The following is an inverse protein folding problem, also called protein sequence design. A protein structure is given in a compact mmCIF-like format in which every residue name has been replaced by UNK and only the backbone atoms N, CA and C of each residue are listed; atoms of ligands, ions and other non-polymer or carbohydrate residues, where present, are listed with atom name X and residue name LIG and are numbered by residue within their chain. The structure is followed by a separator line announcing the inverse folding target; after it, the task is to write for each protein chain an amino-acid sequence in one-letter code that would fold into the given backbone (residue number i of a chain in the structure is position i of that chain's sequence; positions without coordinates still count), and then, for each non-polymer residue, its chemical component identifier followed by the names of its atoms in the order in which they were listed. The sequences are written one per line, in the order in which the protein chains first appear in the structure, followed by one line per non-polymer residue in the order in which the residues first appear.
data_IF_851173674232
#
_entry.id   IF_851173674232
#
_cell.length_a   1.000
_cell.length_b   1.000
_cell.length_c   1.000
_cell.angle_alpha   90.00
_cell.angle_beta   90.00
_cell.angle_gamma   90.00
#
_symmetry.space_group_name_H-M   'P 1'
#
loop_
_entity.id
_entity.type
_entity.pdbx_description
1 polymer ?
#
# COMPACT_ATOMS: atom_id res chain seq x y z
N UNK A 1 -7.53 32.93 -9.22
CA UNK A 1 -9.06 32.19 -9.95
C UNK A 1 -9.73 31.48 -9.11
N UNK A 2 -11.05 31.66 -8.88
CA UNK A 2 -12.03 31.11 -8.02
C UNK A 2 -12.81 30.40 -9.43
N UNK A 3 -12.77 28.89 -8.19
CA UNK A 3 -12.87 27.22 -9.02
C UNK A 3 -14.08 26.43 -8.30
N UNK A 4 -15.14 26.70 -9.27
CA UNK A 4 -16.46 25.81 -8.48
C UNK A 4 -16.07 24.57 -8.34
N UNK A 5 -16.42 24.40 -6.79
CA UNK A 5 -16.37 23.15 -5.93
C UNK A 5 -16.81 21.84 -6.91
N UNK A 6 -15.92 21.15 -6.73
CA UNK A 6 -16.22 19.23 -6.84
C UNK A 6 -17.22 18.71 -6.28
N UNK A 7 -18.71 18.72 -6.84
CA UNK A 7 -19.59 18.13 -5.88
C UNK A 7 -19.16 16.41 -5.82
N UNK A 8 -18.84 15.95 -4.74
CA UNK A 8 -18.97 14.51 -4.02
C UNK A 8 -19.90 13.88 -3.79
N UNK A 9 -20.32 12.66 -3.79
CA UNK A 9 -21.12 11.74 -2.79
C UNK A 9 -20.95 10.32 -2.58
N UNK A 10 -21.38 10.51 -1.01
CA UNK A 10 -20.97 8.53 -0.89
C UNK A 10 -21.59 8.13 -1.43
N UNK A 11 -21.47 6.35 -1.89
CA UNK A 11 -21.50 5.59 -2.40
C UNK A 11 -22.29 4.11 -1.57
N UNK A 12 -22.01 4.18 -0.35
CA UNK A 12 -22.67 2.89 0.59
C UNK A 12 -23.13 3.67 1.89
N UNK A 13 -23.35 2.89 2.60
CA UNK A 13 -23.99 2.80 3.96
C UNK A 13 -23.85 1.67 4.94
N UNK A 14 -23.33 2.05 5.89
CA UNK A 14 -23.10 1.01 7.17
C UNK A 14 -24.45 0.78 7.55
N UNK A 15 -24.73 -1.00 7.61
CA UNK A 15 -25.93 -1.07 8.88
C UNK A 15 -25.40 -0.58 10.01
N UNK A 16 -26.82 -0.21 10.65
CA UNK A 16 -26.92 0.26 11.53
C UNK A 16 -26.56 -0.36 13.23
N UNK A 17 -26.75 -1.78 12.98
CA UNK A 17 -26.30 -2.73 14.33
C UNK A 17 -25.25 -3.62 13.46
N UNK A 18 -23.85 -3.18 14.21
CA UNK A 18 -22.66 -3.98 13.71
C UNK A 18 -22.69 -5.05 14.06
N UNK A 19 -22.91 -5.86 14.75
CA UNK A 19 -22.42 -7.45 15.15
C UNK A 19 -24.42 -7.68 15.53
N UNK A 20 -24.68 -8.37 13.90
CA UNK A 20 -26.12 -9.48 13.85
C UNK A 20 -25.20 -10.46 12.98
N UNK A 21 -25.18 -11.51 14.14
CA UNK A 21 -24.99 -12.63 13.12
C UNK A 21 -25.57 -13.23 11.88
N UNK A 22 -26.67 -13.36 12.34
CA UNK A 22 -27.95 -13.32 10.86
C UNK A 22 -27.31 -12.73 9.53
N UNK A 23 -27.15 -11.68 9.41
CA UNK A 23 -26.56 -10.47 9.20
C UNK A 23 -25.46 -10.70 8.47
N UNK A 24 -24.25 -11.12 9.43
CA UNK A 24 -23.43 -11.37 8.67
C UNK A 24 -22.64 -12.82 8.13
N UNK A 25 -23.10 -13.45 8.41
CA UNK A 25 -23.61 -14.71 7.47
C UNK A 25 -24.15 -14.49 6.39
N UNK A 26 -25.15 -14.29 6.29
CA UNK A 26 -25.91 -14.08 4.93
C UNK A 26 -25.01 -12.87 3.80
N UNK A 27 -24.14 -12.17 4.88
CA UNK A 27 -23.40 -11.47 4.26
C UNK A 27 -22.04 -12.11 3.39
N UNK A 28 -21.55 -13.43 4.14
CA UNK A 28 -20.53 -13.78 4.03
C UNK A 28 -20.71 -14.98 3.07
N UNK A 29 -21.61 -15.66 2.76
CA UNK A 29 -22.74 -16.43 1.58
C UNK A 29 -22.64 -15.50 0.64
N UNK A 30 -22.78 -14.03 0.49
CA UNK A 30 -22.87 -13.53 -0.58
C UNK A 30 -21.46 -12.77 -1.35
N UNK A 31 -20.29 -13.10 -0.20
CA UNK A 31 -19.18 -12.63 -0.57
C UNK A 31 -18.40 -13.43 -0.93
N UNK A 32 -18.74 -14.90 -1.00
CA UNK A 32 -18.11 -15.89 -1.03
C UNK A 32 -18.66 -16.67 -2.65
N UNK A 33 -20.08 -16.50 -2.94
CA UNK A 33 -20.51 -16.87 -4.26
C UNK A 33 -20.54 -15.77 -5.34
N UNK A 34 -20.23 -14.51 -5.01
CA UNK A 34 -19.98 -13.84 -6.01
C UNK A 34 -18.89 -13.05 -5.84
N UNK A 35 -17.46 -13.51 -5.04
CA UNK A 35 -16.89 -13.47 -5.33
C UNK A 35 -15.82 -12.51 -4.95
N UNK A 36 -16.64 -11.61 -3.83
CA UNK A 36 -16.22 -10.19 -3.06
C UNK A 36 -15.42 -9.76 -2.46
N UNK A 37 -14.56 -9.10 -2.71
CA UNK A 37 -13.59 -8.39 -1.78
C UNK A 37 -13.56 -8.19 -0.51
N UNK A 38 -14.98 -7.37 -0.21
CA UNK A 38 -14.95 -6.63 0.54
C UNK A 38 -16.75 -6.41 1.16
N UNK A 39 -16.83 -6.30 2.21
CA UNK A 39 -18.81 -6.08 2.75
C UNK A 39 -19.29 -4.87 2.22
N UNK A 40 -18.20 -3.96 1.91
CA UNK A 40 -18.40 -2.59 1.43
C UNK A 40 -19.04 -3.10 0.02
N UNK A 41 -18.42 -3.91 -0.52
CA UNK A 41 -19.17 -3.55 -2.15
C UNK A 41 -20.62 -4.39 -1.70
N UNK A 42 -21.10 -5.49 -1.31
CA UNK A 42 -22.30 -5.62 -0.83
C UNK A 42 -23.42 -4.18 -0.13
N UNK A 43 -22.48 -3.35 0.74
CA UNK A 43 -23.38 -2.22 1.00
C UNK A 43 -23.24 -1.09 -0.09
N UNK A 44 -22.72 -0.71 -1.03
CA UNK A 44 -22.73 -0.11 -2.19
C UNK A 44 -24.09 -0.37 -2.82
N UNK A 45 -24.57 -2.01 -3.45
CA UNK A 45 -26.02 -2.20 -3.65
C UNK A 45 -26.56 -2.26 -2.93
N UNK A 46 -26.90 -2.54 -1.40
CA UNK A 46 -27.60 -2.39 -0.79
C UNK A 46 -28.09 -0.89 -0.84
N UNK A 47 -27.05 0.13 -1.18
CA UNK A 47 -27.55 1.42 -1.20
C UNK A 47 -27.64 1.81 -2.27
N UNK A 48 -27.35 0.90 -3.10
CA UNK A 48 -28.64 1.66 -5.03
C UNK A 48 -29.62 0.97 -4.61
N UNK A 49 -30.37 -0.03 -4.22
CA UNK A 49 -31.10 -0.84 -3.94
C UNK A 49 -32.27 -0.44 -3.17
N UNK A 50 -31.49 0.22 -2.21
CA UNK A 50 -32.52 1.31 -1.17
C UNK A 50 -33.24 3.04 -1.88
N UNK A 51 -31.79 3.34 -2.81
CA UNK A 51 -32.37 4.60 -3.76
C UNK A 51 -33.35 4.25 -4.52
N UNK A 52 -33.17 3.14 -5.54
CA UNK A 52 -34.32 2.86 -6.09
C UNK A 52 -35.90 2.13 -5.46
N UNK A 53 -35.94 1.63 -4.53
CA UNK A 53 -36.91 1.26 -3.78
C UNK A 53 -37.80 2.35 -3.43
N UNK A 54 -36.93 3.47 -2.91
CA UNK A 54 -37.73 4.72 -2.31
C UNK A 54 -37.98 5.18 -3.32
N UNK A 55 -37.61 5.44 -4.48
CA UNK A 55 -38.38 6.23 -5.58
C UNK A 55 -39.30 5.24 -6.25
N UNK A 56 -39.18 3.64 -6.12
CA UNK A 56 -40.25 3.10 -6.52
C UNK A 56 -41.80 3.29 -5.40
N UNK A 57 -41.16 3.48 -4.24
CA UNK A 57 -42.13 3.89 -3.26
C UNK A 57 -42.94 4.89 -3.61
N UNK A 58 -42.24 6.15 -3.57
CA UNK A 58 -42.60 7.63 -3.59
C UNK A 58 -43.48 8.11 -5.07
N UNK A 59 -43.46 6.64 -6.29
CA UNK A 59 -44.21 6.88 -7.11
C UNK A 59 -45.28 6.23 -7.21
N UNK A 60 -45.44 5.14 -6.65
CA UNK A 60 -46.88 4.04 -5.91
C UNK A 60 -47.49 4.65 -5.13
N UNK A 61 -47.27 5.78 -4.02
CA UNK A 61 -48.06 6.57 -3.54
C UNK A 61 -49.08 7.57 -4.55
N UNK A 62 -48.68 8.04 -5.74
CA UNK A 62 -49.34 8.68 -7.13
C UNK A 62 -50.44 7.76 -7.38
N UNK A 63 -51.14 8.91 -7.92
CA UNK A 63 -52.36 8.07 -9.00
C UNK A 63 -51.71 6.81 -10.27
N UNK A 64 -52.32 6.47 -10.77
CA UNK A 64 -51.51 5.65 -11.79
C UNK A 64 -51.46 6.30 -13.13
N UNK A 65 -52.42 7.37 -13.06
CA UNK A 65 -52.15 8.32 -14.39
C UNK A 65 -51.53 9.38 -14.39
N UNK A 66 -50.98 10.09 -13.67
CA UNK A 66 -49.90 10.89 -12.79
C UNK A 66 -48.75 11.02 -14.14
N UNK A 67 -48.96 12.39 -14.70
CA UNK A 67 -47.91 12.24 -15.55
C UNK A 67 -45.98 12.66 -14.90
N UNK A 68 -46.37 12.43 -13.74
CA UNK A 68 -44.80 12.41 -12.73
C UNK A 68 -44.47 10.47 -12.94
N UNK A 69 -45.65 10.31 -12.48
CA UNK A 69 -45.39 8.70 -12.18
C UNK A 69 -45.26 7.50 -13.23
N UNK A 70 -45.85 8.47 -14.77
CA UNK A 70 -45.49 7.77 -15.79
C UNK A 70 -44.50 8.00 -16.42
N UNK A 71 -43.72 9.30 -16.00
CA UNK A 71 -42.39 9.26 -16.96
C UNK A 71 -41.28 8.64 -15.96
N UNK A 72 -41.60 9.05 -14.63
CA UNK A 72 -40.50 8.80 -14.04
C UNK A 72 -40.51 6.73 -13.55
N UNK A 73 -41.21 6.65 -13.52
CA UNK A 73 -41.66 4.86 -13.15
C UNK A 73 -41.20 4.50 -14.45
N UNK A 74 -41.37 4.60 -15.77
CA UNK A 74 -41.49 3.72 -17.22
C UNK A 74 -39.68 3.99 -17.26
N UNK A 75 -39.00 5.82 -16.96
CA UNK A 75 -37.41 5.76 -16.95
C UNK A 75 -36.89 4.82 -16.12
N UNK A 76 -37.44 4.39 -15.00
CA UNK A 76 -36.57 3.56 -13.49
C UNK A 76 -36.84 1.91 -14.42
N UNK A 77 -37.93 1.27 -14.68
CA UNK A 77 -37.95 0.58 -15.43
C UNK A 77 -37.29 0.16 -16.97
N UNK A 78 -37.05 0.95 -17.57
CA UNK A 78 -36.26 1.22 -18.57
C UNK A 78 -34.60 0.90 -18.64
N UNK A 79 -34.29 1.62 -17.22
CA UNK A 79 -33.17 1.40 -17.30
C UNK A 79 -32.48 0.41 -16.49
N UNK A 80 -33.42 -0.52 -15.28
CA UNK A 80 -33.26 -2.02 -15.12
C UNK A 80 -33.45 -3.15 -15.59
N UNK A 81 -33.97 -2.71 -16.47
CA UNK A 81 -34.41 -3.81 -17.90
C UNK A 81 -33.24 -3.69 -18.58
N UNK A 82 -32.81 -2.43 -19.25
CA UNK A 82 -31.54 -2.55 -19.88
C UNK A 82 -30.14 -2.72 -19.34
N UNK A 83 -30.26 -2.90 -18.29
CA UNK A 83 -29.11 -3.10 -17.39
C UNK A 83 -29.10 -4.79 -17.24
N UNK A 84 -29.94 -5.60 -17.34
CA UNK A 84 -30.89 -6.87 -16.81
C UNK A 84 -30.85 -7.45 -15.82
N UNK A 85 -31.14 -6.00 -14.88
CA UNK A 85 -31.82 -6.54 -13.39
C UNK A 85 -33.18 -6.74 -13.09
N UNK A 86 -34.04 -6.31 -14.08
CA UNK A 86 -35.18 -6.87 -14.64
C UNK A 86 -35.67 -7.67 -15.10
N UNK A 87 -36.38 -8.83 -15.43
CA UNK A 87 -36.76 -9.82 -17.01
C UNK A 87 -37.91 -8.38 -17.46
N UNK A 88 -37.35 -8.61 -18.89
CA UNK A 88 -39.22 -8.04 -20.08
C UNK A 88 -40.31 -8.52 -19.16
N UNK A 89 -40.95 -9.38 -18.92
CA UNK A 89 -42.29 -9.89 -18.24
C UNK A 89 -42.60 -8.72 -17.02
N UNK A 90 -41.53 -8.82 -16.29
CA UNK A 90 -41.94 -7.64 -14.98
C UNK A 90 -41.59 -6.48 -15.11
N UNK A 91 -42.17 -5.53 -16.28
CA UNK A 91 -42.31 -3.96 -16.08
C UNK A 91 -43.23 -3.09 -15.75
N UNK A 92 -43.40 -3.98 -14.22
CA UNK A 92 -44.12 -3.25 -13.17
C UNK A 92 -43.57 -2.73 -11.55
N UNK A 93 -43.91 -1.47 -11.43
CA UNK A 93 -42.88 -1.08 -10.34
C UNK A 93 -43.33 -1.87 -9.39
N UNK A 94 -44.29 -2.67 -8.69
CA UNK A 94 -44.27 -3.65 -7.97
C UNK A 94 -42.56 -4.81 -7.96
N UNK A 95 -42.85 -5.10 -8.62
CA UNK A 95 -41.33 -6.24 -9.34
C UNK A 95 -40.37 -5.20 -8.60
N UNK A 96 -39.79 -3.71 -9.04
CA UNK A 96 -38.80 -3.55 -8.77
C UNK A 96 -38.45 -3.26 -6.94
N UNK A 97 -39.99 -3.40 -6.05
CA UNK A 97 -39.88 -3.80 -4.82
C UNK A 97 -39.36 -4.76 -4.28
N UNK A 98 -39.75 -5.59 -5.26
CA UNK A 98 -39.10 -7.00 -4.44
C UNK A 98 -38.33 -7.71 -5.31
N UNK A 99 -37.04 -6.71 -5.78
CA UNK A 99 -35.73 -6.84 -6.36
C UNK A 99 -34.80 -7.11 -4.73
N UNK A 100 -33.99 -8.52 -5.65
CA UNK A 100 -32.95 -8.69 -4.38
C UNK A 100 -31.66 -8.04 -4.50
N UNK A 101 -30.76 -7.90 -3.80
CA UNK A 101 -28.94 -7.68 -4.05
C UNK A 101 -27.65 -8.72 -5.01
N UNK A 102 -28.43 -10.01 -5.08
CA UNK A 102 -28.41 -10.94 -6.11
C UNK A 102 -28.59 -10.41 -7.21
N UNK A 103 -29.49 -9.74 -7.76
CA UNK A 103 -30.36 -9.27 -8.71
C UNK A 103 -29.21 -8.60 -9.51
N UNK A 104 -28.32 -7.55 -8.86
CA UNK A 104 -27.46 -6.62 -8.87
C UNK A 104 -26.06 -7.26 -9.33
N UNK A 105 -25.97 -8.39 -8.12
CA UNK A 105 -24.97 -8.26 -8.23
C UNK A 105 -24.44 -10.39 -9.37
N UNK A 106 -25.46 -10.80 -10.04
CA UNK A 106 -25.40 -11.14 -11.34
C UNK A 106 -25.09 -10.61 -12.26
N UNK A 107 -25.36 -9.18 -12.78
CA UNK A 107 -24.97 -8.36 -13.79
C UNK A 107 -23.65 -8.05 -13.63
N UNK A 108 -22.87 -8.30 -12.51
CA UNK A 108 -21.59 -7.70 -12.75
C UNK A 108 -20.54 -8.45 -13.51
N UNK A 109 -19.56 -7.79 -14.53
CA UNK A 109 -18.69 -8.52 -15.08
C UNK A 109 -18.23 -9.69 -14.52
N UNK A 110 -17.70 -9.58 -13.75
CA UNK A 110 -17.03 -10.74 -12.73
C UNK A 110 -17.89 -11.70 -13.05
N UNK A 111 -19.19 -11.86 -12.35
CA UNK A 111 -20.35 -13.20 -12.46
C UNK A 111 -20.17 -13.59 -13.87
N UNK A 112 -20.78 -12.79 -14.97
CA UNK A 112 -20.59 -13.22 -16.31
C UNK A 112 -19.74 -13.78 -17.30
N UNK A 113 -18.28 -13.07 -16.74
CA UNK A 113 -17.47 -13.91 -17.12
C UNK A 113 -17.21 -15.58 -16.74
N UNK A 114 -17.30 -16.00 -15.37
CA UNK A 114 -17.70 -16.85 -15.01
C UNK A 114 -19.11 -17.59 -15.54
N UNK A 115 -19.61 -17.31 -15.65
CA UNK A 115 -21.25 -17.94 -16.12
C UNK A 115 -20.97 -17.81 -17.45
N UNK A 116 -20.13 -17.37 -18.56
CA UNK A 116 -19.66 -17.71 -19.85
C UNK A 116 -18.30 -18.68 -19.84
N UNK A 117 -18.14 -19.10 -18.96
CA UNK A 117 -17.22 -20.20 -18.97
C UNK A 117 -15.78 -20.08 -19.08
N UNK A 118 -15.49 -18.56 -19.50
CA UNK A 118 -14.38 -17.95 -19.66
C UNK A 118 -13.28 -18.01 -18.60
N UNK A 119 -13.86 -18.35 -17.43
CA UNK A 119 -13.37 -18.54 -16.21
C UNK A 119 -13.31 -19.63 -15.06
N UNK A 120 -12.28 -20.59 -14.96
CA UNK A 120 -13.02 -21.74 -13.98
C UNK A 120 -13.55 -21.42 -13.08
N UNK A 121 -13.60 -20.08 -12.07
CA UNK A 121 -13.91 -19.90 -11.01
C UNK A 121 -14.15 -18.17 -10.92
N UNK A 122 -15.00 -17.74 -10.42
CA UNK A 122 -15.38 -16.45 -9.80
C UNK A 122 -14.40 -15.65 -9.47
N UNK A 123 -13.17 -16.40 -8.35
CA UNK A 123 -12.33 -15.49 -8.53
C UNK A 123 -11.27 -15.16 -9.50
N UNK A 124 -11.45 -16.58 -10.28
CA UNK A 124 -10.04 -16.64 -11.13
C UNK A 124 -10.45 -15.26 -12.52
N UNK A 125 -12.09 -15.28 -12.84
CA UNK A 125 -12.51 -14.47 -13.35
C UNK A 125 -12.38 -12.87 -13.06
N UNK A 126 -12.19 -12.39 -11.78
CA UNK A 126 -11.89 -11.22 -11.12
C UNK A 126 -10.16 -11.02 -11.50
N UNK A 127 -9.33 -12.18 -11.34
CA UNK A 127 -8.28 -11.84 -11.83
C UNK A 127 -7.41 -11.77 -12.93
N UNK A 128 -8.54 -12.20 -13.35
CA UNK A 128 -8.34 -12.01 -15.38
C UNK A 128 -8.71 -10.76 -15.59
N UNK A 129 -10.31 -9.88 -15.41
CA UNK A 129 -10.58 -8.89 -15.87
C UNK A 129 -9.33 -7.94 -14.96
N UNK A 130 -9.11 -7.97 -13.59
CA UNK A 130 -7.51 -7.23 -12.98
C UNK A 130 -6.76 -6.73 -13.77
N UNK A 131 -6.04 -8.02 -14.47
CA UNK A 131 -4.98 -8.33 -15.19
C UNK A 131 -5.43 -7.59 -16.60
N UNK A 132 -6.41 -7.31 -17.07
CA UNK A 132 -6.49 -6.77 -18.61
C UNK A 132 -6.72 -7.97 -19.66
N UNK A 133 -6.98 -8.86 -19.37
CA UNK A 133 -7.42 -9.94 -20.37
C UNK A 133 -8.81 -10.32 -20.94
N UNK A 134 -9.83 -9.53 -20.12
CA UNK A 134 -10.94 -9.55 -20.64
C UNK A 134 -11.68 -8.30 -21.57
N UNK A 135 -12.32 -8.28 -22.78
CA UNK A 135 -12.78 -7.11 -23.15
C UNK A 135 -14.35 -7.26 -23.32
N UNK A 136 -15.26 -6.31 -23.40
CA UNK A 136 -16.79 -5.71 -23.33
C UNK A 136 -16.54 -4.79 -25.28
N UNK A 137 -16.79 -5.62 -25.98
CA UNK A 137 -16.48 -5.50 -27.29
C UNK A 137 -15.06 -5.32 -28.10
N UNK A 138 -14.95 -4.30 -28.03
CA UNK A 138 -13.51 -4.12 -28.41
C UNK A 138 -12.46 -3.25 -27.47
N UNK A 139 -13.10 -3.00 -26.16
CA UNK A 139 -12.86 -1.60 -25.17
C UNK A 139 -12.60 -3.43 -24.31
N UNK A 140 -11.06 -3.10 -23.60
CA UNK A 140 -10.83 -3.70 -22.64
C UNK A 140 -11.21 -3.27 -20.92
N UNK A 141 -11.76 -4.28 -20.27
CA UNK A 141 -12.51 -3.86 -18.84
C UNK A 141 -12.11 -4.43 -17.76
N UNK A 142 -11.28 -2.96 -16.70
CA UNK A 142 -10.62 -4.20 -15.84
C UNK A 142 -11.30 -4.03 -14.33
N UNK A 143 -12.34 -3.28 -14.69
CA UNK A 143 -13.30 -2.99 -12.95
C UNK A 143 -14.24 -4.27 -13.02
N UNK A 144 -13.96 -5.28 -11.89
CA UNK A 144 -15.17 -6.46 -11.46
C UNK A 144 -16.24 -6.33 -11.69
N UNK A 145 -16.38 -4.84 -10.67
CA UNK A 145 -18.18 -4.23 -10.39
C UNK A 145 -18.74 -4.00 -11.86
N UNK A 146 -17.97 -4.14 -12.64
CA UNK A 146 -18.47 -3.23 -14.35
C UNK A 146 -20.05 -4.25 -14.43
N UNK A 147 -21.15 -3.03 -14.83
CA UNK A 147 -22.61 -3.57 -14.76
C UNK A 147 -22.84 -4.47 -16.05
N UNK A 148 -22.81 -4.72 -16.45
CA UNK A 148 -23.05 -5.53 -18.15
C UNK A 148 -24.68 -5.20 -18.58
N UNK A 149 -24.48 -4.31 -19.32
CA UNK A 149 -26.08 -4.47 -20.20
C UNK A 149 -26.09 -5.87 -20.95
N UNK A 150 -27.61 -6.04 -21.12
CA UNK A 150 -27.90 -7.14 -21.64
C UNK A 150 -27.28 -7.24 -23.46
N UNK A 151 -27.40 -6.04 -23.59
CA UNK A 151 -26.67 -6.04 -25.48
C UNK A 151 -24.95 -5.92 -25.54
N UNK A 152 -24.78 -5.82 -24.25
CA UNK A 152 -23.22 -5.81 -24.50
C UNK A 152 -22.65 -7.68 -23.82
N UNK A 153 -23.59 -8.11 -23.28
CA UNK A 153 -23.44 -9.38 -22.44
C UNK A 153 -22.57 -10.25 -24.09
N UNK A 154 -23.25 -10.53 -25.18
CA UNK A 154 -22.79 -11.14 -26.07
C UNK A 154 -21.56 -10.65 -26.66
N UNK A 155 -20.86 -9.60 -26.27
CA UNK A 155 -19.97 -9.00 -27.55
C UNK A 155 -18.60 -9.37 -25.89
N UNK A 156 -18.85 -9.91 -24.68
CA UNK A 156 -17.67 -10.28 -23.55
C UNK A 156 -17.11 -11.25 -24.29
N UNK A 157 -15.66 -11.20 -24.63
CA UNK A 157 -14.57 -12.38 -25.18
C UNK A 157 -12.90 -11.70 -24.37
N UNK A 158 -11.83 -12.42 -24.24
CA UNK A 158 -10.61 -12.37 -24.24
C UNK A 158 -10.22 -11.19 -25.16
N UNK A 159 -9.45 -10.02 -24.24
CA UNK A 159 -8.80 -8.98 -25.47
C UNK A 159 -7.75 -9.51 -25.95
N UNK A 160 -7.97 -8.79 -27.59
CA UNK A 160 -6.70 -9.49 -28.85
C UNK A 160 -5.59 -9.18 -28.10
N UNK A 161 -5.63 -8.17 -27.40
CA UNK A 161 -4.07 -8.08 -27.13
C UNK A 161 -3.67 -8.82 -26.02
N UNK A 162 -4.54 -9.74 -25.45
CA UNK A 162 -4.11 -10.58 -24.27
C UNK A 162 -3.53 -11.76 -24.63
N UNK A 163 -2.58 -12.56 -24.44
CA UNK A 163 -2.00 -13.79 -24.53
C UNK A 163 -3.32 -14.86 -24.60
N UNK A 164 -4.21 -14.79 -24.17
CA UNK A 164 -5.30 -15.62 -24.27
C UNK A 164 -6.58 -15.14 -25.32
N UNK A 165 -6.01 -13.98 -25.77
CA UNK A 165 -7.02 -13.68 -27.05
C UNK A 165 -5.96 -13.84 -28.04
N UNK A 166 -5.21 -14.17 -28.29
CA UNK A 166 -4.32 -14.76 -29.43
C UNK A 166 -2.84 -13.25 -29.80
N UNK A 167 -3.00 -12.59 -28.65
CA UNK A 167 -1.84 -11.98 -28.21
C UNK A 167 -0.72 -12.41 -28.16
N UNK A 168 0.77 -11.54 -27.86
CA UNK A 168 1.84 -11.62 -27.47
C UNK A 168 1.90 -12.39 -26.27
N UNK A 169 2.74 -13.42 -25.96
CA UNK A 169 2.97 -14.29 -24.85
C UNK A 169 3.45 -13.13 -23.98
N UNK A 170 2.81 -13.37 -22.29
CA UNK A 170 3.49 -12.67 -21.30
C UNK A 170 5.14 -12.72 -20.97
N UNK A 171 5.32 -11.50 -20.61
CA UNK A 171 7.03 -11.50 -19.76
C UNK A 171 7.50 -12.88 -19.52
N UNK A 172 7.00 -13.63 -18.40
CA UNK A 172 7.31 -14.66 -18.01
C UNK A 172 7.26 -15.94 -18.26
N UNK A 173 6.70 -16.10 -19.09
CA UNK A 173 6.03 -17.12 -20.50
C UNK A 173 7.54 -16.80 -21.21
N UNK A 174 8.09 -15.45 -22.23
CA UNK A 174 9.48 -15.22 -22.70
C UNK A 174 10.54 -15.48 -22.02
N UNK A 175 10.32 -15.18 -20.32
CA UNK A 175 11.68 -15.13 -19.94
C UNK A 175 12.02 -16.85 -19.82
N UNK A 176 10.39 -17.53 -19.75
CA UNK A 176 11.00 -19.17 -19.26
C UNK A 176 11.39 -19.70 -20.86
N UNK A 177 10.92 -19.07 -21.87
CA UNK A 177 11.10 -19.27 -23.33
C UNK A 177 12.87 -19.44 -23.38
N UNK A 178 13.47 -17.96 -23.03
CA UNK A 178 14.77 -17.78 -23.48
C UNK A 178 15.88 -18.47 -22.65
N UNK A 179 15.47 -19.15 -21.45
CA UNK A 179 16.25 -19.91 -20.39
C UNK A 179 15.77 -21.16 -20.79
N UNK A 180 15.23 -21.81 -21.66
CA UNK A 180 15.02 -23.13 -22.14
C UNK A 180 16.40 -23.20 -23.70
N UNK A 181 15.96 -22.03 -24.13
CA UNK A 181 16.58 -22.34 -25.24
C UNK A 181 18.68 -21.89 -24.94
N UNK A 182 19.05 -21.84 -23.95
CA UNK A 182 20.53 -22.13 -23.50
C UNK A 182 21.21 -20.35 -23.51
N UNK A 183 20.02 -19.24 -24.03
CA UNK A 183 21.13 -18.24 -23.92
C UNK A 183 22.05 -18.13 -22.79
N UNK A 184 23.47 -18.37 -22.90
CA UNK A 184 24.27 -17.88 -21.72
C UNK A 184 24.19 -16.13 -20.90
N UNK A 185 23.17 -16.17 -20.20
CA UNK A 185 23.45 -14.61 -19.88
C UNK A 185 24.30 -14.32 -19.25
N UNK A 186 25.23 -13.69 -20.47
CA UNK A 186 26.23 -12.50 -19.93
C UNK A 186 25.21 -11.42 -19.20
N UNK A 187 24.87 -11.78 -17.97
CA UNK A 187 23.83 -10.56 -17.55
C UNK A 187 25.08 -9.12 -17.03
N UNK A 188 25.30 -8.34 -17.97
CA UNK A 188 25.60 -7.37 -18.24
C UNK A 188 24.67 -6.69 -16.88
N UNK A 189 24.60 -6.75 -15.70
CA UNK A 189 23.53 -5.77 -14.70
C UNK A 189 23.44 -4.52 -14.57
N UNK A 190 22.66 -4.30 -15.21
CA UNK A 190 22.04 -3.17 -15.53
C UNK A 190 21.88 -2.23 -14.04
N UNK A 191 22.22 -0.40 -13.99
CA UNK A 191 23.00 0.00 -13.04
C UNK A 191 21.61 -0.32 -11.47
N UNK A 192 20.78 -0.55 -11.65
CA UNK A 192 19.42 -0.67 -11.00
C UNK A 192 19.52 -1.88 -9.97
N UNK A 193 20.15 -3.28 -10.73
CA UNK A 193 20.25 -4.56 -9.83
C UNK A 193 20.32 -4.67 -8.12
N UNK A 194 19.48 -4.74 -7.42
CA UNK A 194 19.68 -5.33 -6.07
C UNK A 194 20.23 -3.64 -5.35
N UNK A 195 19.08 -2.82 -5.89
CA UNK A 195 19.01 -1.44 -5.31
C UNK A 195 17.65 -1.10 -4.51
N UNK A 196 16.54 -1.68 -4.48
CA UNK A 196 15.46 -1.70 -4.65
C UNK A 196 15.18 -1.64 -2.98
N UNK A 197 15.58 -1.76 -2.15
CA UNK A 197 15.94 -1.87 -0.96
C UNK A 197 17.13 -0.90 -0.25
N UNK A 198 17.49 -0.79 -0.97
CA UNK A 198 19.14 0.11 -0.26
C UNK A 198 19.11 1.56 -0.01
N UNK A 199 18.17 2.21 -0.88
CA UNK A 199 17.62 3.45 -0.50
C UNK A 199 16.08 3.69 -0.03
N UNK A 200 15.74 2.58 0.36
CA UNK A 200 14.32 2.74 0.86
C UNK A 200 14.31 3.14 2.18
N UNK A 201 13.25 4.89 2.23
CA UNK A 201 13.58 4.82 4.18
C UNK A 201 12.80 4.26 5.03
N UNK A 202 13.19 4.33 6.31
CA UNK A 202 12.52 3.41 7.37
C UNK A 202 11.49 3.59 7.05
N UNK A 203 10.42 2.72 8.49
CA UNK A 203 9.53 2.77 9.22
C UNK A 203 8.71 4.24 9.20
N UNK A 204 7.91 4.25 9.07
CA UNK A 204 7.34 5.48 9.16
C UNK A 204 7.95 6.64 8.77
N UNK A 205 8.83 6.76 7.97
CA UNK A 205 9.83 7.61 7.69
C UNK A 205 9.34 8.28 6.05
N UNK A 206 7.71 8.80 5.29
CA UNK A 206 7.35 9.77 4.95
C UNK A 206 7.69 10.92 4.33
N UNK A 207 7.86 11.38 3.55
CA UNK A 207 7.74 13.13 2.94
C UNK A 207 9.25 13.15 3.16
N UNK A 208 9.03 14.81 3.01
CA UNK A 208 10.07 15.68 3.09
C UNK A 208 11.30 15.44 3.97
N UNK A 209 12.54 15.71 4.51
CA UNK A 209 13.37 16.14 5.40
C UNK A 209 12.96 16.40 6.18
N UNK A 210 13.03 16.83 7.68
CA UNK A 210 12.82 17.81 8.54
C UNK A 210 13.82 18.57 8.45
N UNK A 211 13.46 19.96 8.91
CA UNK A 211 14.56 21.17 9.17
C UNK A 211 16.23 21.22 9.85
N UNK A 212 16.07 20.23 10.90
CA UNK A 212 16.83 19.76 11.19
C UNK A 212 18.32 19.13 10.43
N UNK A 213 17.89 18.37 9.05
CA UNK A 213 18.63 18.22 8.02
C UNK A 213 19.39 18.95 7.65
N UNK A 214 18.94 20.09 7.34
CA UNK A 214 19.17 21.62 6.94
C UNK A 214 20.33 22.32 7.24
N UNK A 215 20.04 22.28 9.08
CA UNK A 215 20.36 23.34 9.60
C UNK A 215 21.74 22.84 10.33
N UNK A 216 22.13 21.93 9.41
CA UNK A 216 23.42 21.12 10.16
C UNK A 216 24.24 21.61 9.82
N UNK A 217 25.30 22.09 10.72
CA UNK A 217 26.92 23.05 10.52
C UNK A 217 27.68 22.06 10.34
N UNK A 218 28.21 21.43 9.04
CA UNK A 218 29.46 20.60 9.04
C UNK A 218 30.27 21.26 8.96
N UNK A 219 31.71 21.15 9.87
CA UNK A 219 32.85 21.98 9.26
C UNK A 219 33.93 20.74 8.71
N UNK A 220 35.43 21.34 8.09
CA UNK A 220 36.31 20.10 7.45
C UNK A 220 36.90 19.87 8.96
N UNK A 221 37.32 18.16 8.34
CA UNK A 221 37.40 17.40 9.23
C UNK A 221 36.48 17.13 10.08
N UNK A 222 35.34 16.87 9.66
CA UNK A 222 33.97 16.19 10.45
C UNK A 222 33.89 15.03 9.81
N UNK A 223 33.75 13.94 10.63
CA UNK A 223 33.38 12.51 9.93
C UNK A 223 31.70 12.10 9.55
N UNK A 224 31.62 11.81 8.76
CA UNK A 224 29.88 12.35 7.91
C UNK A 224 29.76 10.79 7.30
N UNK A 225 28.47 10.15 7.78
CA UNK A 225 27.54 8.89 6.94
C UNK A 225 27.15 9.16 5.44
N UNK A 226 27.47 8.61 4.52
CA UNK A 226 26.57 9.24 3.34
C UNK A 226 25.64 8.28 3.44
N UNK A 227 24.03 8.95 3.48
CA UNK A 227 23.04 7.87 3.65
C UNK A 227 21.76 8.48 2.81
N UNK A 228 21.82 8.23 1.28
CA UNK A 228 20.60 9.21 0.55
C UNK A 228 19.21 9.45 0.72
N UNK A 229 18.66 9.84 1.12
CA UNK A 229 17.33 10.15 1.16
C UNK A 229 16.36 9.83 -0.01
N UNK A 230 15.71 9.29 -0.53
CA UNK A 230 14.72 8.81 -1.30
C UNK A 230 13.73 9.71 -1.64
N UNK A 231 13.61 10.87 -0.82
CA UNK A 231 12.36 11.70 -1.12
C UNK A 231 12.43 13.16 -1.62
N UNK A 232 14.19 13.15 -1.98
CA UNK A 232 14.86 14.42 -2.72
C UNK A 232 14.98 14.19 -4.09
N UNK A 233 15.72 13.12 -3.75
CA UNK A 233 16.58 11.93 -5.66
C UNK A 233 15.75 11.57 -6.02
N UNK A 234 14.89 11.92 -7.33
CA UNK A 234 14.97 10.80 -8.58
C UNK A 234 15.52 9.79 -9.32
N UNK A 235 16.72 10.36 -9.75
CA UNK A 235 18.04 9.60 -10.26
C UNK A 235 18.54 8.59 -9.17
N UNK A 236 19.15 7.72 -9.75
CA UNK A 236 20.16 6.19 -8.49
C UNK A 236 21.75 6.96 -8.76
N UNK A 237 21.58 7.39 -7.29
CA UNK A 237 23.40 7.34 -6.64
C UNK A 237 23.86 5.84 -7.05
N UNK A 238 25.09 6.31 -7.29
CA UNK A 238 26.17 4.95 -7.24
C UNK A 238 25.81 4.57 -5.87
N UNK A 239 25.56 2.98 -5.60
CA UNK A 239 25.43 2.19 -4.53
C UNK A 239 26.62 2.04 -3.42
N UNK A 240 27.63 2.47 -3.94
CA UNK A 240 28.96 1.94 -3.07
C UNK A 240 28.85 3.00 -2.65
N UNK A 241 28.52 4.50 -2.36
CA UNK A 241 28.99 5.22 -1.45
C UNK A 241 27.61 5.48 -0.26
N UNK A 242 26.95 4.49 -0.67
CA UNK A 242 25.61 4.57 0.53
C UNK A 242 26.12 3.78 1.66
N UNK A 243 26.20 4.56 2.53
CA UNK A 243 25.86 3.76 4.29
C UNK A 243 28.01 3.68 4.52
N UNK A 244 28.36 4.42 3.41
CA UNK A 244 30.23 4.66 3.93
C UNK A 244 30.00 6.28 4.11
N UNK A 245 30.99 5.77 5.63
CA UNK A 245 31.68 6.97 6.05
C UNK A 245 33.00 7.35 5.60
N UNK A 246 33.10 9.04 5.56
CA UNK A 246 34.28 9.77 5.61
C UNK A 246 34.06 10.73 6.13
N UNK A 247 35.57 11.57 5.53
CA UNK A 247 36.12 12.68 5.98
C UNK A 247 35.29 13.91 4.74
N UNK A 248 35.20 15.24 5.68
CA UNK A 248 34.42 16.10 5.03
C UNK A 248 35.84 17.06 4.85
N UNK A 249 36.12 16.90 3.46
CA UNK A 249 37.31 17.96 2.68
C UNK A 249 37.17 19.31 2.40
N UNK A 250 35.52 19.15 2.52
CA UNK A 250 35.50 20.90 1.93
C UNK A 250 33.78 21.02 2.03
N UNK A 251 33.22 22.29 2.72
CA UNK A 251 31.86 22.28 2.32
C UNK A 251 31.55 23.94 1.71
N UNK A 252 30.36 23.30 0.79
CA UNK A 252 29.92 24.56 0.11
C UNK A 252 28.67 24.88 0.41
N UNK A 253 27.81 26.36 -0.43
CA UNK A 253 26.48 26.64 0.35
C UNK A 253 25.56 25.39 0.37
N UNK A 254 25.32 24.38 -0.54
CA UNK A 254 24.61 23.63 -0.57
C UNK A 254 24.81 22.29 -0.16
N UNK A 255 26.17 21.35 -0.49
CA UNK A 255 26.78 20.28 -0.34
C UNK A 255 28.31 20.79 0.49
N UNK A 256 28.57 18.84 0.81
CA UNK A 256 29.33 18.76 1.56
C UNK A 256 30.11 17.57 0.83
N UNK A 257 31.75 18.32 0.58
CA UNK A 257 32.65 17.55 0.20
C UNK A 257 32.94 16.27 0.83
N UNK A 258 33.12 15.03 0.71
CA UNK A 258 33.15 14.19 1.50
C UNK A 258 34.47 13.05 0.58
N UNK A 259 35.36 13.18 1.19
CA UNK A 259 36.62 11.80 1.09
C UNK A 259 36.50 10.80 1.53
N UNK A 260 36.58 9.60 0.52
CA UNK A 260 36.09 8.13 0.91
C UNK A 260 37.37 7.39 0.33
N UNK A 261 37.91 6.24 0.70
CA UNK A 261 38.54 5.36 -0.01
C UNK A 261 37.57 4.47 -0.44
N UNK A 262 37.43 4.09 -1.64
CA UNK A 262 37.34 2.76 -2.51
C UNK A 262 38.08 1.51 -3.00
N UNK A 263 38.02 0.55 -2.64
CA UNK A 263 38.47 -0.13 -3.46
C UNK A 263 38.65 -0.49 -5.01
N UNK A 264 39.44 -0.32 -6.01
CA UNK A 264 39.18 -0.70 -6.93
C UNK A 264 40.75 -1.95 -7.01
N UNK A 265 40.32 -2.99 -7.47
CA UNK A 265 40.97 -4.26 -7.98
C UNK A 265 41.81 -4.71 -6.40
N UNK A 266 43.05 -4.08 -6.26
CA UNK A 266 44.03 -4.37 -4.88
C UNK A 266 44.59 -3.25 -4.15
N UNK A 267 44.18 -1.97 -4.82
CA UNK A 267 44.60 -0.58 -4.15
C UNK A 267 42.53 0.02 -3.70
N UNK A 268 43.67 1.18 -3.00
CA UNK A 268 42.59 1.96 -2.43
C UNK A 268 42.88 2.76 -2.80
N UNK A 269 41.90 3.80 -3.68
CA UNK A 269 41.50 4.72 -4.45
C UNK A 269 40.86 6.04 -4.03
N UNK A 270 41.71 6.81 -3.12
CA UNK A 270 40.77 8.33 -2.53
C UNK A 270 40.11 8.42 -3.64
N UNK A 271 38.71 8.91 -3.06
CA UNK A 271 37.13 9.64 -4.26
C UNK A 271 37.06 10.68 -2.87
N UNK A 272 36.84 11.95 -3.95
CA UNK A 272 36.30 13.36 -3.41
C UNK A 272 35.50 13.30 -4.12
N UNK A 273 33.57 13.24 -3.26
CA UNK A 273 32.68 13.74 -3.83
C UNK A 273 31.61 14.82 -3.07
N UNK A 274 30.84 15.49 -4.33
CA UNK A 274 30.46 16.89 -3.65
C UNK A 274 29.03 15.76 -3.24
N UNK A 275 28.27 15.80 -1.85
CA UNK A 275 27.12 15.30 -1.66
C UNK A 275 25.90 16.25 -0.96
N UNK A 276 25.06 16.30 -1.30
CA UNK A 276 23.90 17.11 -0.77
C UNK A 276 23.96 17.24 0.14
N UNK A 277 23.37 18.27 1.36
CA UNK A 277 23.22 18.09 2.97
C UNK A 277 22.16 17.01 3.63
N UNK A 278 21.19 17.17 1.96
CA UNK A 278 19.82 16.18 3.17
C UNK A 278 20.77 14.43 2.82
N UNK A 279 21.57 14.55 1.97
CA UNK A 279 22.08 12.57 1.99
C UNK A 279 23.37 12.38 3.21
N UNK A 280 23.71 13.70 3.89
CA UNK A 280 24.51 13.48 4.96
C UNK A 280 24.68 13.46 6.19
N UNK A 281 25.31 12.81 7.20
CA UNK A 281 24.82 12.93 8.48
C UNK A 281 26.13 13.05 9.39
N UNK A 282 26.19 13.29 10.39
CA UNK A 282 27.25 13.04 11.32
C UNK A 282 27.19 11.87 11.85
N UNK A 283 28.69 11.33 11.80
CA UNK A 283 28.42 9.60 12.21
C UNK A 283 29.21 10.02 13.57
N UNK A 284 27.97 8.97 14.12
CA UNK A 284 28.70 8.40 16.22
C UNK A 284 29.84 7.62 16.22
N UNK A 285 30.55 7.21 15.09
CA UNK A 285 31.81 6.32 15.46
C UNK A 285 32.59 7.03 16.47
N UNK A 286 32.63 8.17 16.37
CA UNK A 286 33.84 8.58 17.70
C UNK A 286 33.19 9.22 18.87
N UNK A 287 31.69 9.32 18.94
CA UNK A 287 30.99 10.09 19.91
C UNK A 287 31.67 9.45 21.03
N UNK A 288 31.28 8.35 21.38
CA UNK A 288 32.00 7.54 22.22
C UNK A 288 33.47 8.02 23.10
N UNK A 289 33.79 7.77 22.00
CA UNK A 289 35.24 8.30 22.30
C UNK A 289 35.66 9.78 22.72
N UNK A 290 34.79 10.62 22.06
CA UNK A 290 35.31 11.69 22.69
C UNK A 290 34.57 12.35 23.97
N UNK A 291 33.29 11.43 24.53
CA UNK A 291 32.57 11.81 25.27
C UNK A 291 33.38 10.96 26.66
N UNK A 292 34.16 9.88 26.39
CA UNK A 292 34.90 9.63 27.43
C UNK A 292 36.53 10.27 27.37
N UNK A 293 36.75 11.07 26.51
CA UNK A 293 38.18 11.62 26.96
C UNK A 293 37.48 13.17 27.90
N UNK A 294 36.08 13.82 27.52
CA UNK A 294 36.11 14.24 28.22
C UNK A 294 35.60 13.99 30.10
N UNK A 295 34.39 12.82 29.99
CA UNK A 295 34.61 12.30 31.43
C UNK A 295 35.70 12.20 32.40
N UNK A 296 36.28 11.76 30.97
CA UNK A 296 37.34 11.29 31.94
C UNK A 296 38.67 12.69 32.15
N UNK A 297 38.65 13.76 32.17
CA UNK A 297 39.07 14.87 31.73
C UNK A 297 38.66 15.55 33.49
N UNK A 298 37.49 15.26 33.17
CA UNK A 298 36.29 15.50 34.23
C UNK A 298 36.70 15.23 35.31
N UNK A 299 36.90 13.54 36.20
CA UNK A 299 37.09 12.68 37.01
C UNK A 299 38.33 13.22 37.37
N UNK A 300 39.52 13.26 36.26
CA UNK A 300 40.80 13.96 36.58
C UNK A 300 41.15 14.86 37.48
N UNK A 301 39.94 15.85 36.83
CA UNK A 301 40.04 17.02 37.30
C UNK A 301 39.40 17.22 39.18
N UNK A 302 38.12 16.85 39.46
CA UNK A 302 37.55 16.04 40.28
C UNK A 302 38.67 15.84 41.44
N UNK A 303 38.94 13.95 40.77
CA UNK A 303 40.23 13.50 41.82
C UNK A 303 41.41 14.35 42.48
N UNK A 304 41.88 15.55 41.23
CA UNK A 304 42.79 16.52 41.64
C UNK A 304 42.53 17.54 43.11
N UNK A 305 41.35 17.64 42.80
CA UNK A 305 40.72 18.48 43.32
C UNK A 305 40.66 18.33 45.26
N UNK A 306 40.42 16.89 45.10
CA UNK A 306 39.97 16.04 46.20
C UNK A 306 40.54 15.13 46.92
N UNK A 307 42.07 15.48 45.93
CA UNK A 307 43.08 14.60 46.56
C UNK A 307 43.31 13.04 46.53
N UNK A 308 42.60 12.43 45.70
CA UNK A 308 42.44 10.76 45.59
C UNK A 308 42.73 10.99 44.05
N UNK A 309 43.28 9.37 44.13
CA UNK A 309 43.60 8.88 42.60
C UNK A 309 42.26 8.17 41.96
N UNK A 310 42.22 8.16 40.97
CA UNK A 310 41.22 8.05 39.52
C UNK A 310 41.78 6.69 39.17
N UNK A 311 41.00 5.49 39.01
CA UNK A 311 41.51 4.70 37.96
C UNK A 311 40.72 4.94 36.78
N UNK A 312 40.99 5.15 35.47
CA UNK A 312 40.17 5.63 34.43
C UNK A 312 40.28 4.15 33.16
N UNK A 313 40.69 3.12 33.16
CA UNK A 313 40.76 2.02 33.02
C UNK A 313 39.37 1.57 32.35
N UNK A 314 38.94 1.29 31.49
CA UNK A 314 37.52 0.68 31.18
C UNK A 314 37.22 -1.11 31.95
N UNK A 315 36.42 -0.93 32.77
CA UNK A 315 35.84 -1.86 33.31
C UNK A 315 35.10 -2.40 32.89
N UNK A 316 34.51 -3.88 32.69
CA UNK A 316 33.26 -4.50 32.09
C UNK A 316 32.34 -4.23 33.31
N UNK A 317 30.98 -4.15 32.65
CA UNK A 317 29.92 -4.16 33.20
C UNK A 317 29.47 -4.96 33.95
N UNK A 318 29.22 -4.29 35.64
CA UNK A 318 29.19 -5.86 36.39
C UNK A 318 27.76 -5.86 36.70
N UNK A 319 27.71 -7.45 36.79
CA UNK A 319 26.24 -7.29 37.49
C UNK A 319 24.98 -6.34 37.96
N UNK A 320 23.92 -6.54 37.86
CA UNK A 320 23.03 -5.26 38.86
C UNK A 320 23.15 -5.76 39.95
N UNK A 321 23.28 -4.30 40.77
CA UNK A 321 23.11 -4.89 42.54
C UNK A 321 21.86 -5.74 42.87
N UNK A 322 22.06 -6.32 43.79
CA UNK A 322 20.52 -7.07 44.20
C UNK A 322 20.17 -5.88 45.06
N UNK A 323 18.65 -5.97 44.81
CA UNK A 323 17.95 -5.34 45.39
C UNK A 323 16.84 -5.56 45.80
N UNK A 324 16.40 -5.25 47.08
CA UNK A 324 14.81 -5.85 47.33
C UNK A 324 13.71 -5.76 46.85
N UNK A 325 12.98 -6.31 45.95
CA UNK A 325 11.57 -5.57 45.51
C UNK A 325 10.30 -5.50 46.31
N UNK A 326 10.26 -4.72 46.72
CA UNK A 326 8.91 -4.25 47.62
C UNK A 326 7.93 -4.04 46.93
N UNK A 327 6.74 -5.21 47.14
CA UNK A 327 5.54 -5.43 46.81
C UNK A 327 4.38 -4.29 47.09
N UNK A 328 5.06 -3.58 49.01
CA UNK A 328 3.80 -2.73 49.17
C UNK A 328 3.19 -1.40 48.35
N UNK A 329 3.51 -1.00 47.53
CA UNK A 329 3.03 -0.20 46.04
C UNK A 329 2.78 -0.35 45.15
N UNK A 330 2.93 -1.87 44.45
CA UNK A 330 3.22 -2.24 42.98
C UNK A 330 1.98 -3.61 43.11
N UNK A 331 0.94 -3.12 42.33
CA UNK A 331 0.42 -4.88 41.76
C UNK A 331 1.19 -5.35 41.29
N UNK A 332 1.36 -7.07 42.00
CA UNK A 332 2.17 -7.97 41.31
C UNK A 332 1.29 -8.83 40.37
N UNK A 333 1.47 -8.47 38.67
CA UNK A 333 0.90 -9.29 37.74
C UNK A 333 1.49 -10.55 37.42
N UNK A 334 0.95 -11.40 37.80
CA UNK A 334 1.03 -12.92 37.44
C UNK A 334 1.16 -13.28 36.05
N UNK A 335 1.85 -13.32 35.56
CA UNK A 335 2.16 -13.33 34.21
C UNK A 335 1.62 -15.27 34.11
N UNK A 336 0.80 -15.82 33.53
CA UNK A 336 0.50 -17.25 33.24
C UNK A 336 0.72 -17.48 31.65
N UNK A 337 0.70 -18.07 31.06
CA UNK A 337 0.54 -18.69 29.94
C UNK A 337 -0.81 -18.77 29.38
N UNK A 338 -1.51 -17.88 28.90
CA UNK A 338 -3.04 -18.12 28.44
C UNK A 338 -2.99 -19.38 27.58
N UNK A 339 -3.65 -20.25 27.52
CA UNK A 339 -3.96 -21.73 26.98
C UNK A 339 -5.01 -21.03 25.89
N UNK A 340 -4.41 -21.19 24.40
CA UNK A 340 -5.27 -20.84 23.61
C UNK A 340 -7.05 -20.76 23.54
N UNK A 341 -7.48 -19.74 23.59
CA UNK A 341 -9.09 -19.56 23.74
C UNK A 341 -8.97 -20.13 22.19
N UNK A 342 -9.77 -21.08 22.07
CA UNK A 342 -10.60 -21.49 20.83
C UNK A 342 -12.01 -21.56 20.45
N UNK A 343 -12.00 -20.00 20.92
CA UNK A 343 -13.90 -19.37 20.46
C UNK A 343 -13.55 -18.35 18.92
N UNK A 344 -14.36 -20.00 17.90
CA UNK A 344 -14.35 -19.37 16.19
C UNK A 344 -15.67 -18.44 16.97
#
# INVERSE_FOLDING_TARGET
MPRAPRTYSKTYTVPKRPYESARLDAELKLAGEYGLKNKREIYRINFQLSKIRRAARDLLTRDEKDPKRLFEGNALIRRLVRAGILSEDKKKLDYVLALKPEDFLERRLQTQVYKLGLARSIHHARVLISQRHIAVGKQVVNIPSFVVRLDSQKHIDFAKTSPYGGGRAGRVARKNSGKEEGAEEDEEHGYRRRTRYKFARGFRKHGAPGLKTYLHTYKKGDIVDIKVNGAIQKGLPHYFYHGRTGVVFDVTRSSVGVLLYKIIGNRYVEKRIHVGVEHVKHSDSRLEFLQRVKANAEKRKEAKEKGEGVLLKRQPAAPREAHVVSTANTTVVTLRPQAYETFI
#
